data_IF_801488519380
#
_entry.id   IF_801488519380
#
_cell.length_a   1.000
_cell.length_b   1.000
_cell.length_c   1.000
_cell.angle_alpha   90.00
_cell.angle_beta   90.00
_cell.angle_gamma   90.00
#
_symmetry.space_group_name_H-M   'P 1'
#
loop_
_entity.id
_entity.type
_entity.pdbx_description
1 polymer ?
#
# COMPACT_ATOMS: atom_id res chain seq x y z
N UNK A 1 18.57 21.76 40.07
CA UNK A 1 17.21 21.29 39.83
C UNK A 1 16.27 21.76 39.10
N UNK A 2 16.58 23.10 38.29
CA UNK A 2 15.78 23.58 37.41
C UNK A 2 15.52 23.17 35.85
N UNK A 3 17.09 23.04 35.66
CA UNK A 3 17.78 22.69 34.67
C UNK A 3 17.54 21.20 33.88
N UNK A 4 17.77 20.31 35.50
CA UNK A 4 17.43 18.74 34.55
C UNK A 4 15.85 19.05 34.19
N UNK A 5 14.91 19.59 34.89
CA UNK A 5 13.64 19.38 34.68
C UNK A 5 13.16 19.91 33.14
N UNK A 6 13.57 20.84 32.82
CA UNK A 6 13.89 21.61 31.29
C UNK A 6 14.39 20.69 30.53
N UNK A 7 15.54 20.07 30.71
CA UNK A 7 16.27 19.01 30.15
C UNK A 7 14.88 17.63 29.44
N UNK A 8 14.65 17.48 30.98
CA UNK A 8 13.58 16.27 30.79
C UNK A 8 12.28 16.48 30.08
N UNK A 9 11.91 18.04 29.94
CA UNK A 9 10.88 18.64 29.14
C UNK A 9 10.83 18.94 28.10
N UNK A 10 12.32 18.99 27.50
CA UNK A 10 12.36 19.39 26.16
C UNK A 10 12.63 17.89 25.62
N UNK A 11 13.16 16.65 26.31
CA UNK A 11 13.22 15.62 25.66
C UNK A 11 12.20 14.55 25.30
N UNK A 12 11.22 15.28 26.48
CA UNK A 12 9.66 14.51 26.08
C UNK A 12 8.73 15.04 25.23
N UNK A 13 9.54 16.43 24.84
CA UNK A 13 8.73 17.46 23.93
C UNK A 13 8.88 16.80 22.21
N UNK A 14 10.41 16.79 22.33
CA UNK A 14 10.88 15.90 21.03
C UNK A 14 10.36 14.86 20.83
N UNK A 15 10.10 13.86 21.52
CA UNK A 15 9.64 12.63 21.55
C UNK A 15 8.45 12.38 20.90
N UNK A 16 7.95 13.29 20.93
CA UNK A 16 6.36 13.34 19.82
C UNK A 16 6.28 13.83 18.40
N UNK A 17 7.50 13.67 18.06
CA UNK A 17 7.63 13.59 16.58
C UNK A 17 6.49 11.48 16.12
N UNK A 18 5.03 12.85 16.09
CA UNK A 18 4.50 11.67 15.41
C UNK A 18 5.00 11.37 14.17
N UNK A 19 5.73 9.91 13.95
CA UNK A 19 5.81 9.01 13.03
C UNK A 19 4.23 9.09 12.11
N UNK A 20 4.05 9.72 11.11
CA UNK A 20 2.76 9.61 10.39
C UNK A 20 3.53 8.25 9.33
N UNK A 21 3.48 7.01 9.90
CA UNK A 21 3.75 6.16 8.80
C UNK A 21 2.71 5.02 9.62
N UNK A 22 2.63 4.05 8.52
CA UNK A 22 2.02 2.43 8.78
C UNK A 22 2.39 1.76 9.70
N UNK A 23 2.07 0.60 10.36
CA UNK A 23 2.68 -0.12 10.71
C UNK A 23 2.46 -1.94 10.50
N UNK A 24 4.02 -2.44 9.75
CA UNK A 24 3.07 -3.69 9.69
C UNK A 24 4.54 -4.73 10.60
N UNK A 25 4.27 -5.95 10.42
CA UNK A 25 4.74 -7.18 11.07
C UNK A 25 4.72 -8.04 9.84
N UNK A 26 5.81 -8.52 9.85
CA UNK A 26 6.18 -10.30 8.88
C UNK A 26 6.87 -10.98 9.82
N UNK A 27 5.67 -11.87 10.05
CA UNK A 27 6.46 -13.12 10.85
C UNK A 27 6.33 -14.54 9.77
N UNK A 28 7.85 -14.64 9.92
CA UNK A 28 8.49 -16.08 8.70
C UNK A 28 8.15 -17.00 9.08
N UNK A 29 8.23 -17.98 8.47
CA UNK A 29 7.91 -19.43 8.57
C UNK A 29 8.98 -20.40 10.01
N UNK A 30 9.63 -19.42 10.42
CA UNK A 30 10.87 -20.12 11.05
C UNK A 30 9.93 -19.88 12.56
N UNK A 31 9.60 -18.55 12.71
CA UNK A 31 9.01 -17.74 13.67
C UNK A 31 7.62 -18.03 13.73
N UNK A 32 7.26 -18.72 13.51
CA UNK A 32 5.64 -19.07 13.83
C UNK A 32 6.13 -20.29 14.19
N UNK A 33 4.71 -20.73 14.96
CA UNK A 33 4.49 -22.03 15.72
C UNK A 33 4.04 -23.28 14.92
N UNK A 34 2.93 -22.87 13.68
CA UNK A 34 2.82 -23.89 12.69
C UNK A 34 3.11 -23.80 11.24
N UNK A 35 4.21 -23.04 11.20
CA UNK A 35 5.22 -22.89 10.17
C UNK A 35 4.65 -21.71 8.98
N UNK A 36 3.29 -20.78 9.13
CA UNK A 36 2.12 -20.16 8.46
C UNK A 36 3.57 -19.00 8.81
N UNK A 37 3.16 -17.67 7.41
CA UNK A 37 3.36 -17.13 7.07
C UNK A 37 2.56 -15.80 7.81
N UNK A 38 2.63 -14.88 8.91
CA UNK A 38 1.44 -14.17 9.29
C UNK A 38 2.31 -12.40 9.02
N UNK A 39 1.34 -11.77 7.94
CA UNK A 39 1.65 -10.54 7.91
C UNK A 39 0.58 -9.62 8.49
N UNK A 40 0.98 -8.45 9.20
CA UNK A 40 -0.36 -7.82 9.82
C UNK A 40 0.01 -6.09 8.97
N UNK A 41 -0.58 -5.67 9.00
CA UNK A 41 -0.98 -3.80 8.05
C UNK A 41 -1.85 -3.16 8.91
N UNK A 42 -1.28 -1.74 9.68
CA UNK A 42 -2.54 -1.11 10.20
C UNK A 42 -1.77 0.31 9.37
N UNK A 43 -3.03 0.95 8.94
CA UNK A 43 -2.95 2.44 8.28
C UNK A 43 -2.88 3.24 9.73
N UNK A 44 -1.93 3.74 9.98
CA UNK A 44 -1.61 4.69 11.41
C UNK A 44 -2.21 6.09 10.86
N UNK A 45 -4.15 6.52 10.49
CA UNK A 45 -4.57 7.68 10.35
C UNK A 45 -5.09 7.76 11.33
N UNK A 46 -5.82 8.99 11.53
CA UNK A 46 -6.92 9.37 12.30
C UNK A 46 -8.35 9.75 11.47
N UNK A 47 -8.18 10.11 10.74
CA UNK A 47 -9.39 9.98 9.44
C UNK A 47 -9.87 8.85 8.41
N UNK A 48 -8.85 7.56 8.55
CA UNK A 48 -9.33 6.05 7.69
C UNK A 48 -9.69 5.22 8.73
N UNK A 49 -10.67 4.67 8.15
CA UNK A 49 -11.89 4.16 8.93
C UNK A 49 -11.37 2.32 7.84
N UNK A 50 -11.14 1.26 8.98
CA UNK A 50 -11.16 -0.04 8.20
C UNK A 50 -12.08 -0.24 7.71
N UNK A 51 -12.27 -0.94 6.32
CA UNK A 51 -13.31 -1.42 5.75
C UNK A 51 -13.18 -3.00 5.24
N UNK A 52 -13.63 -4.01 5.42
CA UNK A 52 -12.81 -5.04 4.99
C UNK A 52 -13.54 -5.28 3.06
N UNK A 53 -12.52 -4.37 2.34
CA UNK A 53 -12.74 -4.79 0.76
C UNK A 53 -12.86 -6.19 0.01
N UNK A 54 -13.91 -6.34 -0.82
CA UNK A 54 -13.51 -7.34 -1.29
C UNK A 54 -13.64 -6.90 -2.98
N UNK A 55 -12.82 -7.58 -3.89
CA UNK A 55 -12.75 -7.35 -5.19
C UNK A 55 -12.56 -8.94 -5.65
N UNK A 56 -13.88 -9.66 -6.42
CA UNK A 56 -14.00 -10.76 -6.97
C UNK A 56 -13.12 -10.93 -8.12
N UNK A 57 -12.72 -12.09 -8.21
CA UNK A 57 -12.27 -12.79 -9.73
C UNK A 57 -12.83 -12.56 -10.76
N UNK A 58 -12.49 -12.05 -11.84
CA UNK A 58 -13.37 -11.52 -12.69
C UNK A 58 -12.51 -11.87 -14.50
N UNK A 59 -13.14 -12.30 -15.72
CA UNK A 59 -12.52 -12.46 -16.95
C UNK A 59 -12.89 -11.07 -17.21
N UNK A 60 -12.21 -10.38 -17.98
CA UNK A 60 -12.72 -8.94 -18.82
C UNK A 60 -12.26 -9.50 -20.40
N UNK A 61 -13.20 -8.14 -21.12
CA UNK A 61 -12.43 -8.31 -22.65
C UNK A 61 -11.55 -7.75 -23.01
N UNK A 62 -11.03 -8.13 -24.19
CA UNK A 62 -9.94 -7.34 -24.34
C UNK A 62 -9.57 -6.41 -24.40
N UNK A 63 -10.04 -5.31 -24.41
CA UNK A 63 -9.92 -3.42 -24.71
C UNK A 63 -10.65 -3.13 -23.38
N UNK A 64 -11.13 -3.57 -22.45
CA UNK A 64 -11.69 -3.65 -21.07
C UNK A 64 -10.37 -2.40 -20.64
N UNK A 65 -10.71 -1.00 -20.18
CA UNK A 65 -10.51 -0.47 -19.39
C UNK A 65 -10.67 -0.64 -18.13
N UNK A 66 -9.85 0.04 -17.02
CA UNK A 66 -10.07 -0.09 -15.88
C UNK A 66 -9.88 1.84 -14.59
N UNK A 67 -10.53 2.27 -14.68
CA UNK A 67 -10.79 3.61 -13.90
C UNK A 67 -9.73 3.63 -12.13
N UNK A 68 -8.98 4.46 -12.23
CA UNK A 68 -8.12 4.50 -11.14
C UNK A 68 -8.70 6.11 -10.50
N UNK A 69 -8.99 5.61 -9.16
CA UNK A 69 -9.18 6.70 -8.44
C UNK A 69 -8.01 6.78 -7.08
N UNK A 70 -7.66 7.71 -6.81
CA UNK A 70 -6.71 7.88 -5.82
C UNK A 70 -7.42 7.29 -4.39
N UNK A 71 -6.83 6.87 -3.05
CA UNK A 71 -7.53 5.65 -2.65
C UNK A 71 -7.78 6.85 -1.68
N UNK A 72 -7.09 7.93 -0.85
CA UNK A 72 -7.65 8.70 -0.06
C UNK A 72 -9.05 9.75 -0.41
N UNK A 73 -8.67 10.56 -1.37
CA UNK A 73 -9.55 11.74 -2.10
C UNK A 73 -10.68 11.29 -3.31
N UNK A 74 -10.81 10.13 -3.08
CA UNK A 74 -11.31 9.47 -4.34
C UNK A 74 -11.59 10.42 -5.96
N UNK A 75 -10.18 10.66 -6.02
CA UNK A 75 -9.85 12.18 -7.15
C UNK A 75 -9.98 10.67 -8.38
N UNK A 76 -10.57 11.14 -9.38
CA UNK A 76 -9.84 10.41 -10.69
C UNK A 76 -8.97 10.83 -11.21
N UNK A 77 -8.24 9.74 -11.36
CA UNK A 77 -6.70 9.94 -11.48
C UNK A 77 -6.61 9.68 -13.16
N UNK A 78 -6.93 8.53 -14.17
CA UNK A 78 -7.08 8.18 -15.25
C UNK A 78 -7.65 6.48 -15.36
N UNK A 79 -7.29 6.01 -16.69
CA UNK A 79 -7.71 4.28 -16.81
C UNK A 79 -6.10 4.40 -17.05
N UNK A 80 -6.13 2.41 -16.67
CA UNK A 80 -4.95 2.01 -17.32
C UNK A 80 -5.81 0.30 -17.66
N UNK A 81 -5.34 0.07 -18.49
CA UNK A 81 -5.22 -1.34 -19.26
C UNK A 81 -6.03 -2.22 -18.49
N UNK A 82 -7.25 -2.95 -18.16
CA UNK A 82 -7.64 -4.02 -17.71
C UNK A 82 -7.10 -5.31 -17.84
N UNK A 83 -6.54 -6.20 -16.91
CA UNK A 83 -6.13 -7.66 -17.08
C UNK A 83 -6.88 -8.53 -17.84
N UNK A 84 -6.67 -9.79 -18.78
CA UNK A 84 -8.05 -10.07 -19.14
C UNK A 84 -8.53 -11.15 -18.10
N UNK A 85 -7.56 -11.36 -17.12
CA UNK A 85 -8.86 -11.84 -16.08
C UNK A 85 -8.16 -11.62 -14.53
N UNK A 86 -8.72 -11.02 -13.46
CA UNK A 86 -8.28 -10.45 -12.06
C UNK A 86 -8.43 -11.85 -11.00
N UNK A 87 -7.77 -11.95 -10.15
CA UNK A 87 -8.14 -12.80 -8.64
C UNK A 87 -8.62 -12.47 -7.95
N UNK A 88 -9.19 -13.06 -7.02
CA UNK A 88 -10.00 -12.65 -6.06
C UNK A 88 -9.30 -12.05 -4.97
N UNK A 89 -9.59 -10.79 -4.47
CA UNK A 89 -8.77 -10.47 -3.16
C UNK A 89 -9.99 -9.68 -2.09
N UNK A 90 -9.37 -9.98 -0.88
CA UNK A 90 -9.71 -9.88 0.10
C UNK A 90 -9.15 -9.36 1.36
N UNK A 91 -9.12 -7.62 1.96
CA UNK A 91 -8.58 -6.94 2.55
C UNK A 91 -7.33 -7.22 1.37
N UNK A 92 -6.00 -7.05 2.39
CA UNK A 92 -4.56 -7.06 1.73
C UNK A 92 -4.02 -8.25 0.79
N UNK A 93 -5.02 -9.30 0.79
CA UNK A 93 -4.76 -10.66 0.53
C UNK A 93 -5.12 -11.33 -0.62
N UNK A 94 -4.93 -11.79 -1.94
CA UNK A 94 -5.29 -12.50 -2.96
C UNK A 94 -5.77 -13.89 -2.33
N UNK A 95 -6.85 -14.52 -3.25
CA UNK A 95 -6.73 -16.58 -3.11
C UNK A 95 -5.36 -17.10 -3.58
N UNK A 96 -4.55 -16.62 -3.94
CA UNK A 96 -3.06 -17.29 -3.76
C UNK A 96 -2.32 -16.96 -3.15
N UNK A 97 -2.72 -16.16 -1.86
CA UNK A 97 -2.03 -15.82 -0.66
C UNK A 97 -0.62 -14.90 -0.85
N UNK A 98 -1.10 -14.02 -1.73
CA UNK A 98 -0.08 -12.93 -1.80
C UNK A 98 -0.60 -12.08 -1.12
N UNK A 99 0.30 -11.24 -0.30
CA UNK A 99 -0.31 -10.70 0.73
C UNK A 99 0.43 -8.61 0.73
N UNK A 100 0.13 -7.87 0.48
CA UNK A 100 0.68 -6.71 0.00
C UNK A 100 0.29 -5.68 1.40
N UNK A 101 0.91 -5.21 1.90
CA UNK A 101 1.40 -4.30 3.26
C UNK A 101 2.05 -3.27 2.58
N UNK A 102 1.89 -1.59 3.40
CA UNK A 102 2.51 -0.68 2.69
C UNK A 102 3.05 0.40 4.52
N UNK A 103 3.86 1.08 3.79
CA UNK A 103 4.16 1.99 5.27
C UNK A 103 4.73 3.36 4.18
N UNK A 104 4.40 4.36 4.45
CA UNK A 104 4.39 5.21 4.25
C UNK A 104 5.98 6.20 4.74
N UNK A 105 6.76 6.83 3.99
CA UNK A 105 8.00 7.42 4.12
C UNK A 105 7.92 8.75 3.82
N UNK A 106 7.15 9.29 3.18
CA UNK A 106 7.46 10.56 2.19
C UNK A 106 7.82 10.69 1.02
N UNK A 107 9.41 10.94 1.53
CA UNK A 107 10.54 11.03 0.22
C UNK A 107 10.44 12.39 -0.23
N UNK A 108 11.19 12.96 -1.29
CA UNK A 108 11.29 14.05 -1.85
C UNK A 108 9.99 14.14 -2.33
N UNK A 109 9.40 15.75 -2.07
CA UNK A 109 8.25 16.08 -2.32
C UNK A 109 8.34 16.20 -4.23
N UNK A 110 9.44 16.71 -4.74
CA UNK A 110 9.75 17.39 -5.94
C UNK A 110 9.60 15.74 -7.13
N UNK A 111 9.90 14.39 -6.35
CA UNK A 111 9.26 13.22 -6.88
C UNK A 111 7.90 12.92 -7.36
N UNK A 112 7.46 13.48 -6.77
CA UNK A 112 5.89 12.92 -6.52
C UNK A 112 5.69 13.41 -8.45
N UNK A 113 4.69 12.30 -9.13
CA UNK A 113 4.36 12.49 -10.26
C UNK A 113 2.59 13.28 -10.32
N UNK A 114 2.41 14.20 -10.03
CA UNK A 114 1.30 15.25 -10.05
C UNK A 114 0.39 14.44 -11.60
N UNK A 115 1.04 14.01 -12.51
CA UNK A 115 0.13 13.70 -13.46
C UNK A 115 0.22 11.98 -13.62
N UNK A 116 0.85 11.14 -13.29
CA UNK A 116 0.76 9.82 -12.78
C UNK A 116 -0.68 8.95 -12.23
N UNK A 117 -1.15 8.14 -13.06
CA UNK A 117 -1.96 7.31 -12.61
C UNK A 117 -2.35 6.32 -11.58
N UNK A 118 -1.45 5.70 -11.24
CA UNK A 118 -1.17 5.12 -9.91
C UNK A 118 -0.64 5.34 -8.80
N UNK A 119 -2.15 5.51 -7.73
CA UNK A 119 -1.15 5.77 -6.32
C UNK A 119 -1.17 4.96 -5.80
N UNK A 120 -0.88 4.79 -3.99
CA UNK A 120 -0.09 3.66 -3.66
C UNK A 120 -1.36 2.34 -3.42
N UNK A 121 -2.22 3.11 -3.15
CA UNK A 121 -3.60 2.14 -3.01
C UNK A 121 -4.31 1.36 -4.22
N UNK A 122 -4.39 2.13 -5.08
CA UNK A 122 -4.86 1.34 -6.39
C UNK A 122 -3.25 0.32 -6.81
N UNK A 123 -2.41 0.71 -6.45
CA UNK A 123 -1.33 -0.31 -6.94
C UNK A 123 -1.31 -1.35 -6.10
N UNK A 124 -1.71 -1.57 -4.90
CA UNK A 124 -1.95 -2.63 -4.15
C UNK A 124 -2.91 -3.57 -4.53
N UNK A 125 -4.31 -3.17 -4.84
CA UNK A 125 -5.13 -4.14 -4.87
C UNK A 125 -5.08 -4.31 -6.41
N UNK A 126 -4.43 -3.37 -7.39
CA UNK A 126 -4.16 -3.68 -8.92
C UNK A 126 -3.18 -5.27 -8.81
N UNK A 127 -2.20 -5.24 -8.33
CA UNK A 127 -1.34 -6.01 -8.53
C UNK A 127 -1.40 -7.09 -7.54
N UNK A 128 -2.39 -7.17 -6.91
CA UNK A 128 -3.05 -8.43 -5.61
C UNK A 128 -3.96 -9.16 -6.73
N UNK A 129 -4.82 -8.39 -7.44
CA UNK A 129 -5.61 -8.57 -8.75
C UNK A 129 -5.12 -9.46 -9.64
N UNK A 130 -3.87 -9.36 -10.42
CA UNK A 130 -2.84 -10.00 -11.41
C UNK A 130 -1.93 -10.61 -10.98
N UNK A 131 -1.22 -11.07 -9.56
CA UNK A 131 -0.55 -11.76 -8.95
C UNK A 131 -0.71 -13.03 -8.68
N UNK A 132 0.47 -13.86 -8.58
CA UNK A 132 0.43 -15.14 -8.18
C UNK A 132 1.02 -15.44 -7.23
N UNK A 133 2.34 -14.88 -7.39
CA UNK A 133 3.23 -14.92 -5.87
C UNK A 133 3.78 -13.33 -6.04
N UNK A 134 4.55 -13.38 -4.88
CA UNK A 134 5.02 -11.97 -4.47
C UNK A 134 5.98 -11.23 -5.47
N UNK A 135 7.01 -12.04 -5.98
CA UNK A 135 7.98 -11.80 -7.23
C UNK A 135 6.81 -10.95 -8.44
N UNK A 136 6.13 -12.01 -8.64
CA UNK A 136 4.81 -11.11 -9.86
C UNK A 136 4.29 -9.90 -9.38
N UNK A 137 3.54 -9.74 -8.12
CA UNK A 137 3.13 -8.72 -7.62
C UNK A 137 4.33 -7.67 -7.31
N UNK A 138 5.64 -7.97 -7.57
CA UNK A 138 6.58 -6.72 -7.90
C UNK A 138 6.69 -6.66 -8.81
N UNK A 139 6.73 -7.13 -10.19
CA UNK A 139 6.90 -7.02 -11.28
C UNK A 139 6.06 -5.93 -11.86
N UNK A 140 4.24 -6.87 -11.70
CA UNK A 140 3.27 -5.78 -11.91
C UNK A 140 2.95 -4.61 -10.89
N UNK A 141 3.57 -4.48 -10.10
CA UNK A 141 3.64 -3.15 -9.16
C UNK A 141 4.59 -1.88 -9.98
N UNK A 142 5.93 -2.50 -10.36
CA UNK A 142 7.09 -1.80 -11.32
C UNK A 142 6.63 -1.52 -12.78
N UNK A 143 5.84 -2.36 -13.36
CA UNK A 143 5.80 -2.76 -14.72
C UNK A 143 4.77 -1.24 -14.81
N UNK A 144 3.47 -1.63 -13.74
CA UNK A 144 2.32 -0.01 -13.89
C UNK A 144 2.63 0.98 -13.32
N UNK A 145 3.67 1.36 -12.35
CA UNK A 145 4.35 2.56 -12.62
C UNK A 145 5.25 3.00 -13.49
N UNK A 146 6.17 2.00 -14.37
CA UNK A 146 6.83 2.45 -15.12
C UNK A 146 5.92 3.24 -16.16
N UNK A 147 4.88 2.22 -16.83
CA UNK A 147 3.71 2.29 -18.02
C UNK A 147 2.87 3.90 -17.57
N UNK A 148 2.32 4.17 -15.88
CA UNK A 148 0.98 4.91 -15.89
C UNK A 148 2.11 5.80 -14.93
N UNK A 149 2.88 5.94 -14.48
CA UNK A 149 3.29 6.84 -13.33
C UNK A 149 2.86 6.57 -12.15
N UNK A 150 3.66 7.10 -11.06
CA UNK A 150 3.43 7.14 -9.85
C UNK A 150 2.74 8.53 -8.91
N UNK A 151 1.32 8.47 -8.44
CA UNK A 151 0.50 9.77 -8.09
C UNK A 151 0.95 9.77 -6.59
N UNK A 152 1.85 8.97 -5.74
CA UNK A 152 1.90 9.28 -4.50
C UNK A 152 3.40 9.76 -3.75
N UNK A 153 2.98 10.21 -2.95
CA UNK A 153 4.50 10.42 -2.14
C UNK A 153 4.93 9.16 -1.85
N UNK A 154 6.75 8.88 -0.74
CA UNK A 154 7.65 8.05 -0.95
C UNK A 154 6.64 6.87 -0.01
N UNK A 155 6.34 5.84 -0.81
CA UNK A 155 5.95 4.34 -0.01
C UNK A 155 6.96 3.28 -0.10
N UNK A 156 7.10 2.18 1.06
CA UNK A 156 8.05 0.72 1.28
C UNK A 156 6.36 -0.42 1.11
N UNK A 157 6.54 -1.11 0.43
CA UNK A 157 5.75 -2.06 -0.13
C UNK A 157 6.33 -3.59 0.35
#
# INVERSE_FOLDING_TARGET
MKNRIMLVAALLVAGVAQALACTNFIVGKGASKDGSVIVSYSADSYGLFGELYHYPAAKHAKDAMRKIYEWDTGKFLGEIKEAPETYNVIGNMNEYQVTIGETTFGGREELVDTTGIMDYGSLIYVALQRSRTAKEAIKVMTDLVKEYGYYSSGESF
#
